data_IF_010905792316
#
_entry.id   IF_010905792316
#
_cell.length_a   1.000
_cell.length_b   1.000
_cell.length_c   1.000
_cell.angle_alpha   90.00
_cell.angle_beta   90.00
_cell.angle_gamma   90.00
#
_symmetry.space_group_name_H-M   'P 1'
#
loop_
_entity.id
_entity.type
_entity.pdbx_description
1 polymer ?
#
# COMPACT_ATOMS: atom_id res chain seq x y z
N UNK A 1 0.94 20.69 16.62
CA UNK A 1 0.04 19.38 16.37
C UNK A 1 0.46 18.51 16.54
N UNK A 2 -0.87 17.96 17.98
CA UNK A 2 0.14 16.47 18.35
C UNK A 2 -0.58 15.41 16.99
N UNK A 3 0.58 14.78 16.42
CA UNK A 3 0.79 13.76 15.69
C UNK A 3 -0.11 12.54 16.58
N UNK A 4 -1.35 11.76 15.91
CA UNK A 4 -1.43 10.68 16.25
C UNK A 4 -0.55 9.63 16.15
N UNK A 5 -0.74 8.53 16.89
CA UNK A 5 0.75 7.69 16.55
C UNK A 5 -0.28 6.75 14.81
N UNK A 6 1.00 6.57 14.15
CA UNK A 6 0.63 5.71 13.26
C UNK A 6 0.28 4.60 13.02
N UNK A 7 -0.32 3.69 12.40
CA UNK A 7 -0.72 2.57 12.08
C UNK A 7 0.65 1.41 12.38
N UNK A 8 0.23 0.94 13.79
CA UNK A 8 1.46 -0.11 13.79
C UNK A 8 2.52 0.45 15.34
N UNK A 9 2.02 1.73 15.78
CA UNK A 9 2.84 2.46 16.35
C UNK A 9 2.19 2.30 18.35
N UNK A 10 3.18 3.05 19.06
CA UNK A 10 2.62 2.46 20.37
C UNK A 10 2.56 1.32 21.33
N UNK A 11 2.12 1.31 22.34
CA UNK A 11 1.79 0.13 23.20
C UNK A 11 0.72 -0.72 22.54
N UNK A 12 0.84 -2.04 22.19
CA UNK A 12 -0.77 -3.22 22.03
C UNK A 12 -1.47 -3.01 22.91
N UNK A 13 -2.70 -2.88 22.72
CA UNK A 13 -3.65 -3.23 23.54
C UNK A 13 -4.59 -4.11 22.73
N UNK A 14 -5.28 -5.05 23.60
CA UNK A 14 -6.02 -6.33 23.41
C UNK A 14 -7.67 -5.55 23.10
N UNK A 15 -8.06 -6.07 21.83
CA UNK A 15 -9.36 -5.48 21.28
C UNK A 15 -10.12 -6.97 21.03
N UNK A 16 -11.34 -6.54 21.31
CA UNK A 16 -12.13 -7.84 20.72
C UNK A 16 -13.00 -7.59 19.61
N UNK A 17 -12.82 -8.57 18.75
CA UNK A 17 -13.79 -8.47 17.45
C UNK A 17 -14.54 -10.21 17.11
N UNK A 18 -15.55 -9.82 16.70
CA UNK A 18 -15.97 -10.65 15.62
C UNK A 18 -16.08 -11.34 14.59
N UNK A 19 -15.49 -12.64 14.32
CA UNK A 19 -15.28 -13.24 12.83
C UNK A 19 -15.81 -14.66 12.82
N UNK A 20 -16.19 -15.19 11.37
CA UNK A 20 -16.61 -16.16 11.15
C UNK A 20 -15.56 -17.49 11.75
N UNK A 21 -16.34 -18.45 12.14
CA UNK A 21 -15.72 -19.38 12.67
C UNK A 21 -14.39 -20.09 11.60
N UNK A 22 -14.94 -20.44 10.36
CA UNK A 22 -14.22 -20.63 9.16
C UNK A 22 -12.84 -19.71 9.07
N UNK A 23 -12.88 -18.67 8.95
CA UNK A 23 -11.84 -17.33 8.99
C UNK A 23 -10.75 -17.65 10.83
N UNK A 24 -11.10 -17.63 11.65
CA UNK A 24 -10.75 -18.29 12.93
C UNK A 24 -10.01 -19.89 12.66
N UNK A 25 -10.42 -20.65 12.07
CA UNK A 25 -9.97 -21.67 11.75
C UNK A 25 -8.67 -21.61 10.62
N UNK A 26 -8.73 -21.06 9.89
CA UNK A 26 -8.06 -20.60 8.44
C UNK A 26 -6.57 -20.07 9.03
N UNK A 27 -7.01 -18.97 9.93
CA UNK A 27 -5.65 -17.98 10.66
C UNK A 27 -5.19 -18.84 11.57
N UNK A 28 -6.08 -19.38 12.34
CA UNK A 28 -4.97 -20.68 13.20
C UNK A 28 -4.33 -21.49 12.79
N UNK A 29 -4.45 -22.24 11.07
CA UNK A 29 -3.88 -23.19 10.55
C UNK A 29 -2.89 -22.47 9.89
N UNK A 30 -2.64 -21.10 9.77
CA UNK A 30 -1.61 -20.30 8.86
C UNK A 30 -0.46 -20.24 10.13
N UNK A 31 -1.04 -19.50 11.50
CA UNK A 31 -0.21 -18.56 12.29
C UNK A 31 0.07 -19.46 13.57
N UNK A 32 -0.28 -20.81 13.59
CA UNK A 32 -0.21 -21.54 14.69
C UNK A 32 -0.89 -20.70 16.12
N UNK A 33 -0.84 -21.06 17.36
CA UNK A 33 -1.04 -21.08 18.44
C UNK A 33 -0.52 -19.32 18.93
N UNK A 34 0.52 -18.90 18.49
CA UNK A 34 0.81 -17.50 19.15
C UNK A 34 1.27 -16.40 18.02
N UNK A 35 0.82 -16.72 16.55
CA UNK A 35 1.44 -15.30 15.62
C UNK A 35 -0.05 -15.26 15.51
N UNK A 36 -1.28 -15.63 15.80
CA UNK A 36 -2.56 -14.64 15.04
C UNK A 36 -2.75 -13.32 15.54
N UNK A 37 -2.60 -12.79 16.45
CA UNK A 37 -3.02 -11.53 16.70
C UNK A 37 -1.38 -10.75 15.87
N UNK A 38 0.19 -10.80 16.07
CA UNK A 38 0.65 -10.16 14.75
C UNK A 38 0.57 -10.34 13.22
N UNK A 39 -0.27 -11.25 13.09
CA UNK A 39 -0.62 -11.68 11.64
C UNK A 39 -1.55 -10.73 11.37
N UNK A 40 -2.96 -10.76 11.91
CA UNK A 40 -4.07 -10.15 11.82
C UNK A 40 -3.76 -8.59 11.75
N UNK A 41 -2.89 -7.63 12.53
CA UNK A 41 -2.24 -6.43 12.68
C UNK A 41 -1.96 -6.12 11.48
N UNK A 42 -0.52 -7.13 11.13
CA UNK A 42 -0.13 -6.83 9.96
C UNK A 42 -1.09 -6.54 8.49
N UNK A 43 -1.71 -7.62 8.81
CA UNK A 43 -3.00 -7.38 7.69
C UNK A 43 -3.92 -6.11 7.62
N UNK A 44 -4.33 -5.72 9.17
CA UNK A 44 -5.03 -4.20 9.32
C UNK A 44 -4.29 -3.45 8.47
N UNK A 45 -3.07 -3.43 9.07
CA UNK A 45 -1.91 -2.18 8.90
C UNK A 45 -1.92 -2.04 7.34
N UNK A 46 -1.73 -2.95 6.63
CA UNK A 46 -1.24 -3.02 5.03
C UNK A 46 -2.95 -2.73 4.66
N UNK A 47 -3.63 -3.63 4.46
CA UNK A 47 -5.79 -2.37 4.27
C UNK A 47 -5.35 -1.34 4.56
N UNK A 48 -5.08 -0.44 6.03
CA UNK A 48 -5.71 0.94 6.19
C UNK A 48 -4.38 1.68 5.23
N UNK A 49 -3.42 1.27 4.90
CA UNK A 49 -2.33 1.91 4.32
C UNK A 49 -2.99 1.81 2.72
N UNK A 50 -3.47 0.65 1.93
CA UNK A 50 -4.02 0.81 1.03
C UNK A 50 -4.69 1.83 1.03
N UNK A 51 -6.05 1.69 1.67
CA UNK A 51 -7.38 2.63 1.92
C UNK A 51 -6.45 4.18 1.52
N UNK A 52 -5.99 4.79 2.30
CA UNK A 52 -5.40 5.87 2.51
C UNK A 52 -4.07 6.07 1.19
N UNK A 53 -3.82 5.22 0.58
CA UNK A 53 -2.89 5.16 -0.92
C UNK A 53 -4.17 5.57 -2.07
N UNK A 54 -5.16 5.05 -2.07
CA UNK A 54 -6.79 5.10 -2.72
C UNK A 54 -6.45 6.51 -2.61
N UNK A 55 -7.23 7.19 -1.17
CA UNK A 55 -7.57 8.00 -0.73
C UNK A 55 -6.75 9.42 -1.84
N UNK A 56 -5.14 9.02 -1.33
CA UNK A 56 -4.61 9.70 -2.16
C UNK A 56 -4.46 10.14 -3.72
N UNK A 57 -4.55 8.70 -4.26
CA UNK A 57 -4.80 8.77 -5.66
C UNK A 57 -5.98 9.43 -6.16
N UNK A 58 -6.90 9.18 -5.53
CA UNK A 58 -8.47 9.93 -5.76
C UNK A 58 -8.61 11.09 -5.45
N UNK A 59 -7.87 12.47 -4.64
CA UNK A 59 -7.35 13.62 -4.30
C UNK A 59 -6.36 14.26 -5.65
N UNK A 60 -5.59 13.63 -5.82
CA UNK A 60 -4.68 13.92 -7.25
C UNK A 60 -5.38 13.66 -8.16
N UNK A 61 -6.44 12.77 -8.28
CA UNK A 61 -6.51 12.67 -9.50
C UNK A 61 -7.95 13.50 -9.74
N UNK A 62 -8.71 13.71 -9.24
CA UNK A 62 -9.66 14.76 -8.37
C UNK A 62 -8.72 16.36 -9.35
N UNK A 63 -7.82 16.90 -8.62
CA UNK A 63 -6.85 18.17 -8.88
C UNK A 63 -6.62 17.75 -10.31
N UNK A 64 -5.76 16.96 -11.07
CA UNK A 64 -4.95 16.91 -12.00
C UNK A 64 -5.48 16.16 -13.26
N UNK A 65 -6.91 15.29 -13.24
CA UNK A 65 -7.05 14.13 -14.04
C UNK A 65 -6.53 13.10 -14.04
N UNK A 66 -7.08 11.51 -14.37
CA UNK A 66 -6.61 10.84 -14.49
C UNK A 66 -5.25 10.51 -14.75
N UNK A 67 -4.58 10.02 -14.90
CA UNK A 67 -2.37 9.39 -15.27
C UNK A 67 -2.70 8.70 -16.32
N UNK A 68 -2.15 10.08 -17.11
CA UNK A 68 -1.95 9.44 -18.58
C UNK A 68 -0.55 8.46 -18.81
N UNK A 69 -0.63 6.89 -19.03
CA UNK A 69 -0.16 6.01 -19.16
C UNK A 69 0.96 6.22 -19.86
N UNK A 70 0.96 6.70 -20.87
CA UNK A 70 1.56 6.88 -22.23
C UNK A 70 2.69 7.99 -22.85
N UNK A 71 2.02 9.03 -21.39
CA UNK A 71 3.01 10.10 -20.71
C UNK A 71 4.15 9.73 -20.34
N UNK A 72 3.63 8.72 -18.73
CA UNK A 72 4.56 8.57 -17.71
C UNK A 72 5.38 7.27 -18.51
N UNK A 73 5.20 6.74 -19.57
CA UNK A 73 5.93 5.29 -20.02
C UNK A 73 7.23 6.45 -20.76
N UNK A 74 6.33 7.45 -21.35
CA UNK A 74 7.61 8.33 -22.57
C UNK A 74 8.91 9.19 -21.10
N UNK A 75 8.16 9.65 -19.98
CA UNK A 75 9.17 10.23 -19.12
C UNK A 75 9.74 9.11 -18.42
N UNK A 76 9.41 8.04 -18.48
CA UNK A 76 10.07 6.72 -18.04
C UNK A 76 11.23 6.23 -18.55
N UNK A 77 10.94 6.33 -20.12
CA UNK A 77 11.91 6.01 -20.88
C UNK A 77 13.49 7.24 -21.10
N UNK A 78 13.04 8.55 -20.51
CA UNK A 78 13.82 9.04 -20.89
C UNK A 78 15.02 9.43 -19.82
N UNK A 79 14.53 9.21 -18.40
CA UNK A 79 15.06 8.73 -17.30
C UNK A 79 15.81 7.45 -17.50
N UNK A 80 15.59 6.46 -18.31
CA UNK A 80 16.43 5.47 -17.83
C UNK A 80 17.77 5.69 -19.06
N UNK A 81 17.95 6.90 -19.88
CA UNK A 81 18.48 6.90 -20.61
C UNK A 81 18.41 6.22 -21.90
N UNK A 82 17.19 5.98 -22.18
CA UNK A 82 17.37 5.43 -23.76
C UNK A 82 18.09 6.85 -24.48
N UNK A 83 19.02 6.52 -25.46
CA UNK A 83 19.42 6.80 -26.64
C UNK A 83 18.57 7.84 -27.15
N UNK A 84 18.14 9.24 -26.98
CA UNK A 84 17.82 10.11 -28.32
C UNK A 84 18.40 9.62 -29.19
N UNK A 85 18.19 9.03 -30.32
CA UNK A 85 18.81 9.01 -31.80
C UNK A 85 20.30 9.41 -31.92
N UNK A 86 20.96 9.88 -31.31
CA UNK A 86 22.06 10.59 -32.35
C UNK A 86 21.93 9.73 -33.73
N UNK A 87 21.61 10.22 -34.53
CA UNK A 87 21.38 9.73 -36.06
C UNK A 87 22.10 11.16 -36.00
N UNK A 88 23.48 11.57 -35.98
CA UNK A 88 24.17 12.51 -37.16
C UNK A 88 25.19 12.51 -36.45
N UNK A 89 26.30 11.90 -37.34
CA UNK A 89 27.59 12.49 -37.19
C UNK A 89 28.36 11.52 -38.04
N UNK A 90 28.22 11.74 -39.51
CA UNK A 90 29.02 11.32 -40.58
C UNK A 90 29.95 12.50 -41.09
#
# INVERSE_FOLDING_TARGET
MTTSPAPGEGPVRPVSVSLHEGTIAALKARTGNRGMSAYVEALIQRQLERDRLRELIEDAEAEHGAVDQAAVEAKRALLRGAPSGSADAA
#
